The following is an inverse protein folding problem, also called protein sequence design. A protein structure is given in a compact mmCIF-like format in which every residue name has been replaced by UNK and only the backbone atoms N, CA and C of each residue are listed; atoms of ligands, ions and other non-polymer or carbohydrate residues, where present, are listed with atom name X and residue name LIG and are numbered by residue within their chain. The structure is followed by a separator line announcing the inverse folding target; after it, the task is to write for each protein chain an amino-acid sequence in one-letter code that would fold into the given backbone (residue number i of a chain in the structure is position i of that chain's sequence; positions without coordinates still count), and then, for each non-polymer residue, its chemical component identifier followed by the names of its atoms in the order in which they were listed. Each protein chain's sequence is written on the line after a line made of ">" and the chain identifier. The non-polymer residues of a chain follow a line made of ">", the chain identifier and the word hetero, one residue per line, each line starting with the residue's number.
data_IF_550295211255
#
_entry.id   IF_550295211255
#
_cell.length_a   1.000
_cell.length_b   1.000
_cell.length_c   1.000
_cell.angle_alpha   90.00
_cell.angle_beta   90.00
_cell.angle_gamma   90.00
#
_symmetry.space_group_name_H-M   'P 1'
#
loop_
_entity.id
_entity.type
_entity.pdbx_description
1 polymer ?
#
# COMPACT_ATOMS: atom_id res chain seq x y z
N UNK A 1 -15.10 -4.06 11.34
CA UNK A 1 -15.53 -3.86 9.86
C UNK A 1 -15.75 -3.00 9.21
N UNK A 2 -14.52 -2.54 8.31
CA UNK A 2 -14.74 -1.05 7.24
C UNK A 2 -16.01 -0.99 6.28
N UNK A 3 -16.39 -1.66 5.99
CA UNK A 3 -17.68 -1.92 5.54
C UNK A 3 -19.06 -1.04 6.07
N UNK A 4 -18.92 -1.75 7.27
CA UNK A 4 -19.50 -1.25 8.70
C UNK A 4 -19.66 -0.01 9.39
N UNK A 5 -18.27 0.53 9.24
CA UNK A 5 -18.03 1.52 9.95
C UNK A 5 -18.73 2.74 9.84
N UNK A 6 -19.56 2.76 9.02
CA UNK A 6 -20.62 4.38 9.31
C UNK A 6 -21.81 4.05 9.80
N UNK A 7 -22.62 2.65 9.48
CA UNK A 7 -23.54 2.02 10.65
C UNK A 7 -22.98 1.85 11.66
N UNK A 8 -21.89 1.44 12.71
CA UNK A 8 -21.02 1.25 13.62
C UNK A 8 -21.11 2.69 14.43
N UNK A 9 -20.61 3.69 13.66
CA UNK A 9 -20.60 5.01 13.80
C UNK A 9 -21.62 5.42 14.36
N UNK A 10 -22.59 5.32 13.74
CA UNK A 10 -24.31 5.85 13.93
C UNK A 10 -24.94 5.32 15.10
N UNK A 11 -24.56 3.94 15.03
CA UNK A 11 -25.16 3.21 16.13
C UNK A 11 -24.53 3.80 17.84
N UNK A 12 -23.45 3.52 17.61
CA UNK A 12 -22.90 4.46 19.00
C UNK A 12 -23.21 6.14 19.20
N UNK A 13 -23.84 6.16 18.39
CA UNK A 13 -24.35 7.94 18.44
C UNK A 13 -22.99 8.94 17.98
N UNK A 14 -22.20 8.46 17.07
CA UNK A 14 -21.11 9.57 16.42
C UNK A 14 -22.00 9.83 15.66
N UNK A 15 -21.63 11.02 15.01
CA UNK A 15 -22.10 12.38 14.25
C UNK A 15 -21.31 12.79 13.37
N UNK A 16 -20.96 12.84 12.02
CA UNK A 16 -19.92 13.18 10.88
C UNK A 16 -20.74 13.76 9.97
N UNK A 17 -19.76 14.99 9.23
CA UNK A 17 -19.56 15.55 8.44
C UNK A 17 -18.69 15.52 7.74
N UNK A 18 -18.69 15.48 6.45
CA UNK A 18 -17.59 16.03 5.52
C UNK A 18 -17.87 16.96 4.67
N UNK A 19 -16.44 17.44 5.22
CA UNK A 19 -16.11 18.93 4.10
C UNK A 19 -15.40 18.72 3.01
N UNK A 20 -15.65 19.20 1.75
CA UNK A 20 -14.99 19.17 0.51
C UNK A 20 -14.89 20.21 0.32
N UNK A 21 -13.61 21.09 0.42
CA UNK A 21 -13.18 22.33 0.39
C UNK A 21 -12.35 22.33 -0.56
N UNK A 22 -11.91 23.19 -1.98
CA UNK A 22 -10.98 23.43 -3.06
C UNK A 22 -9.59 24.16 -1.98
N UNK A 23 -10.21 25.07 -1.18
CA UNK A 23 -9.65 26.63 -0.50
C UNK A 23 -8.98 26.27 0.26
N UNK A 24 -8.18 25.14 0.50
CA UNK A 24 -7.12 24.93 1.82
C UNK A 24 -5.90 25.71 1.31
N UNK A 25 -5.29 26.77 1.42
CA UNK A 25 -4.23 27.01 1.18
C UNK A 25 -2.61 25.69 1.81
N UNK A 26 -1.81 25.48 0.79
CA UNK A 26 -0.78 24.78 0.60
C UNK A 26 -0.94 23.42 1.94
N UNK A 27 -1.82 23.11 1.48
CA UNK A 27 -2.29 21.38 1.63
C UNK A 27 -1.61 20.58 0.69
N UNK A 28 -1.17 19.56 1.17
CA UNK A 28 -0.68 18.48 0.11
C UNK A 28 -1.65 17.90 -0.44
N UNK A 29 -1.79 17.58 -1.46
CA UNK A 29 -3.42 16.82 -2.43
C UNK A 29 -3.92 15.91 -1.44
N UNK A 30 -2.83 15.31 -0.59
CA UNK A 30 -3.42 14.09 -0.20
C UNK A 30 -3.78 13.94 1.63
N UNK A 31 -3.89 15.24 1.56
CA UNK A 31 -4.09 15.53 3.26
C UNK A 31 -5.29 15.86 3.70
N UNK A 32 -5.52 15.53 4.81
CA UNK A 32 -7.27 15.67 4.94
C UNK A 32 -7.28 15.98 7.02
N UNK A 33 -7.88 17.13 7.15
CA UNK A 33 -7.85 17.68 8.31
C UNK A 33 -9.56 16.89 9.28
N UNK A 34 -9.38 16.61 10.98
CA UNK A 34 -10.04 15.85 11.36
C UNK A 34 -10.37 16.89 12.31
N UNK A 35 -11.64 17.51 12.36
CA UNK A 35 -12.00 17.94 14.23
C UNK A 35 -12.68 17.02 14.54
N UNK A 36 -12.62 16.41 16.28
CA UNK A 36 -13.42 15.93 16.66
C UNK A 36 -13.78 16.79 17.95
N UNK A 37 -15.20 16.55 18.30
CA UNK A 37 -15.50 16.92 19.12
C UNK A 37 -16.42 16.09 20.27
N UNK A 38 -15.95 15.79 21.90
CA UNK A 38 -16.36 14.51 22.81
C UNK A 38 -17.86 15.40 23.17
N UNK A 39 -18.30 14.16 23.98
CA UNK A 39 -20.18 14.87 24.57
C UNK A 39 -19.64 15.74 25.80
N UNK A 40 -18.43 15.85 26.26
CA UNK A 40 -18.05 16.99 27.28
C UNK A 40 -17.80 18.20 26.83
N UNK A 41 -17.40 18.44 25.27
CA UNK A 41 -17.24 19.38 24.31
C UNK A 41 -15.57 19.51 24.12
N UNK A 42 -14.90 18.71 24.88
CA UNK A 42 -13.64 18.62 24.40
C UNK A 42 -13.24 18.51 22.93
N UNK A 43 -12.39 19.21 22.27
CA UNK A 43 -11.84 19.06 21.07
C UNK A 43 -10.87 18.79 20.67
N UNK A 44 -10.26 17.93 19.65
CA UNK A 44 -9.04 17.37 19.40
C UNK A 44 -8.83 17.58 17.88
N UNK A 45 -8.06 18.11 17.38
CA UNK A 45 -7.74 18.81 15.45
C UNK A 45 -6.36 17.69 15.45
N UNK A 46 -6.73 17.42 14.31
CA UNK A 46 -6.01 16.30 13.63
C UNK A 46 -5.14 16.44 12.31
N UNK A 47 -4.34 16.49 11.50
CA UNK A 47 -3.89 16.57 10.36
C UNK A 47 -3.40 15.23 10.19
N UNK A 48 -3.98 14.61 8.98
CA UNK A 48 -3.21 13.56 8.18
C UNK A 48 -2.85 14.07 6.84
N UNK A 49 -1.69 13.13 6.78
CA UNK A 49 -1.19 12.70 5.64
C UNK A 49 -1.20 11.51 4.71
N UNK A 50 -1.55 11.28 3.57
CA UNK A 50 -1.49 9.66 2.96
C UNK A 50 0.13 10.13 2.27
N UNK A 51 0.45 9.07 2.64
CA UNK A 51 2.01 8.65 1.65
C UNK A 51 1.98 7.50 -0.06
N UNK A 52 0.74 7.38 0.47
CA UNK A 52 0.51 6.76 -0.67
C UNK A 52 0.60 5.01 0.13
N UNK A 53 -0.03 3.73 -0.99
CA UNK A 53 0.08 2.26 -0.76
C UNK A 53 -0.75 2.06 0.56
N UNK A 54 -2.31 2.99 1.13
CA UNK A 54 -2.60 2.71 2.63
C UNK A 54 -1.56 3.40 3.64
N UNK A 55 -0.73 4.04 3.49
CA UNK A 55 0.10 4.60 4.82
C UNK A 55 0.30 5.89 4.94
N UNK A 56 -0.38 5.98 6.11
CA UNK A 56 -0.37 7.30 6.72
C UNK A 56 0.14 7.79 7.77
N UNK A 57 -0.14 9.12 7.82
CA UNK A 57 0.77 9.98 9.20
C UNK A 57 0.01 11.23 9.58
N UNK A 58 -0.11 11.35 11.31
CA UNK A 58 -0.52 12.25 11.52
C UNK A 58 0.64 13.22 11.34
N UNK A 59 0.20 14.66 10.74
CA UNK A 59 1.22 15.64 10.77
C UNK A 59 1.21 16.66 11.47
N UNK A 60 -0.02 16.89 12.13
CA UNK A 60 0.12 17.81 13.42
C UNK A 60 -1.47 17.60 14.00
N UNK A 61 -0.70 17.68 15.14
CA UNK A 61 -2.18 17.40 16.34
C UNK A 61 -2.73 18.98 17.55
N UNK A 62 -3.34 19.43 17.17
CA UNK A 62 -4.12 20.49 17.90
C UNK A 62 -3.27 21.35 17.54
N UNK A 63 -2.82 22.04 16.43
CA UNK A 63 -1.76 23.11 16.13
C UNK A 63 -0.23 22.74 16.28
N UNK A 64 -0.26 21.89 16.75
CA UNK A 64 1.67 21.31 17.14
C UNK A 64 1.97 20.51 16.03
N UNK A 65 3.20 20.96 15.60
CA UNK A 65 3.70 19.61 14.28
C UNK A 65 4.28 18.39 15.17
N UNK A 66 3.80 17.37 14.79
CA UNK A 66 3.74 15.92 15.09
C UNK A 66 4.40 14.65 13.89
N UNK A 67 4.68 13.91 14.36
CA UNK A 67 4.99 12.24 13.23
C UNK A 67 4.77 11.24 14.03
N UNK A 68 3.53 10.73 14.09
CA UNK A 68 2.67 9.55 14.14
C UNK A 68 2.28 8.68 13.62
N UNK A 69 2.87 7.27 12.68
CA UNK A 69 3.14 6.99 11.63
C UNK A 69 2.12 5.43 11.97
N UNK A 70 1.78 5.45 12.80
CA UNK A 70 1.19 4.16 13.53
C UNK A 70 2.20 2.49 13.48
N UNK A 71 2.87 2.68 13.95
CA UNK A 71 3.95 1.74 13.86
C UNK A 71 4.38 1.82 15.09
N UNK A 72 4.09 2.26 16.27
CA UNK A 72 4.89 1.73 17.53
C UNK A 72 3.76 2.83 18.56
N UNK A 73 3.67 2.39 19.70
CA UNK A 73 2.71 2.03 20.91
C UNK A 73 3.02 4.29 21.26
N UNK A 74 2.75 5.33 21.10
CA UNK A 74 2.84 6.42 21.44
C UNK A 74 2.14 7.13 22.25
N UNK A 75 2.62 8.00 23.39
CA UNK A 75 2.63 8.41 24.45
C UNK A 75 2.41 9.64 24.13
N UNK A 76 1.31 10.15 23.99
CA UNK A 76 0.98 11.69 23.75
C UNK A 76 0.93 12.57 25.22
N UNK A 77 1.56 13.21 25.47
CA UNK A 77 1.77 14.43 26.33
C UNK A 77 1.25 15.77 26.25
N UNK A 78 0.13 16.52 25.92
CA UNK A 78 0.16 17.79 25.89
C UNK A 78 0.20 18.27 27.31
N UNK A 79 0.96 19.46 27.34
CA UNK A 79 1.38 20.19 28.82
C UNK A 79 1.95 21.57 28.30
N UNK A 80 1.58 22.39 29.61
CA UNK A 80 2.23 23.63 29.46
C UNK A 80 3.71 23.81 29.13
N UNK A 81 3.91 24.80 28.10
CA UNK A 81 5.34 24.77 27.99
C UNK A 81 5.94 25.20 29.40
N UNK A 82 5.94 26.06 30.02
CA UNK A 82 6.73 26.45 31.50
C UNK A 82 6.73 25.36 32.10
N UNK A 83 6.09 23.94 32.16
CA UNK A 83 5.93 22.59 32.95
C UNK A 83 6.52 21.44 32.26
N UNK A 84 6.64 21.41 30.57
CA UNK A 84 7.18 20.56 29.97
C UNK A 84 8.57 19.85 30.45
N UNK A 85 9.65 20.67 31.09
CA UNK A 85 10.59 20.07 31.67
C UNK A 85 10.22 19.21 32.84
N UNK A 86 9.24 19.07 33.30
CA UNK A 86 8.63 18.31 34.70
C UNK A 86 8.13 17.06 34.27
N UNK A 87 7.59 17.09 32.98
CA UNK A 87 7.21 16.27 32.73
C UNK A 87 7.98 15.09 31.57
N UNK A 88 9.05 15.60 30.79
CA UNK A 88 10.58 15.11 30.41
C UNK A 88 11.02 14.17 31.50
N UNK A 89 11.16 14.69 32.92
CA UNK A 89 12.27 14.28 34.02
C UNK A 89 11.63 12.77 34.08
N UNK A 90 10.10 12.50 33.72
CA UNK A 90 9.30 11.46 34.78
C UNK A 90 9.33 10.61 33.18
N UNK A 91 9.68 10.74 31.91
CA UNK A 91 9.73 9.51 30.82
C UNK A 91 11.40 8.84 30.95
N UNK A 92 11.46 8.26 30.75
CA UNK A 92 12.83 7.46 30.78
C UNK A 92 13.27 7.00 29.40
N UNK A 93 12.26 7.55 27.98
CA UNK A 93 12.49 7.02 26.84
C UNK A 93 12.72 7.93 26.25
N UNK A 94 13.40 7.98 24.94
CA UNK A 94 13.67 9.25 23.92
C UNK A 94 12.30 9.85 23.38
N UNK A 95 12.50 11.17 23.39
CA UNK A 95 11.28 11.34 22.75
C UNK A 95 11.57 12.82 22.12
N UNK A 96 10.23 13.39 21.44
CA UNK A 96 10.37 14.56 20.82
C UNK A 96 9.54 15.51 21.66
N UNK A 97 9.96 16.96 22.07
CA UNK A 97 9.14 18.02 22.29
C UNK A 97 8.80 19.32 21.08
N UNK A 98 7.40 19.49 20.47
CA UNK A 98 7.05 20.71 19.82
C UNK A 98 6.40 21.28 20.61
N UNK A 99 6.30 22.73 20.37
CA UNK A 99 5.58 23.89 20.38
C UNK A 99 4.53 24.29 19.56
N UNK A 100 2.90 24.99 20.07
CA UNK A 100 2.32 25.43 19.11
C UNK A 100 2.86 27.12 19.15
N UNK A 101 3.75 27.70 19.76
CA UNK A 101 4.26 29.64 19.67
C UNK A 101 3.32 29.78 21.06
N UNK A 102 2.10 29.46 21.17
CA UNK A 102 1.03 29.55 22.69
C UNK A 102 1.14 29.41 23.96
N UNK A 103 2.27 28.60 24.12
CA UNK A 103 2.02 28.36 25.21
C UNK A 103 1.85 26.64 25.52
N UNK A 104 1.74 25.98 24.76
CA UNK A 104 1.61 24.77 25.02
C UNK A 104 2.89 23.57 24.14
N UNK A 105 3.11 22.40 24.66
CA UNK A 105 4.18 21.90 24.23
C UNK A 105 3.25 20.58 23.81
N UNK A 106 3.43 19.73 22.97
CA UNK A 106 2.95 18.02 22.85
C UNK A 106 4.77 17.40 22.76
N UNK A 107 4.96 16.83 24.04
CA UNK A 107 5.36 15.34 24.18
C UNK A 107 5.07 14.31 23.83
N UNK A 108 6.15 13.69 22.63
CA UNK A 108 5.67 12.63 22.20
C UNK A 108 7.00 11.38 21.90
N UNK A 109 6.21 10.49 22.73
CA UNK A 109 6.77 9.31 23.40
C UNK A 109 6.89 8.13 22.01
N UNK A 110 7.83 7.09 21.42
CA UNK A 110 7.41 5.63 21.01
C UNK A 110 7.91 4.75 21.89
N UNK A 111 7.51 3.37 21.44
CA UNK A 111 7.81 2.45 22.07
C UNK A 111 6.92 0.81 21.11
N UNK A 112 7.98 0.00 21.43
CA UNK A 112 7.57 -0.91 21.12
C UNK A 112 6.78 -1.81 22.16
N UNK A 113 6.85 -1.55 23.21
CA UNK A 113 5.85 -1.62 24.16
C UNK A 113 4.46 -1.00 24.38
N UNK A 114 3.56 -1.62 25.16
CA UNK A 114 2.21 -0.14 25.98
C UNK A 114 3.04 0.19 27.40
N UNK A 115 2.58 1.15 27.02
CA UNK A 115 2.73 2.20 28.21
C UNK A 115 1.89 1.65 29.56
N UNK A 116 2.19 1.88 31.01
CA UNK A 116 1.90 1.06 32.02
C UNK A 116 0.39 2.59 32.17
N UNK A 117 -0.41 1.78 33.10
CA UNK A 117 -1.45 2.30 33.46
C UNK A 117 -1.00 3.54 34.69
N UNK A 118 0.05 2.95 35.32
CA UNK A 118 0.40 4.08 36.40
C UNK A 118 1.37 5.22 36.23
N UNK A 119 2.06 4.69 35.13
CA UNK A 119 2.46 6.23 34.22
C UNK A 119 1.45 7.09 33.56
N UNK A 120 0.41 6.67 33.04
CA UNK A 120 -0.69 7.38 32.65
C UNK A 120 -1.63 8.09 33.64
N UNK A 121 -1.57 7.42 34.41
CA UNK A 121 -2.19 8.43 35.83
C UNK A 121 -1.32 9.31 36.46
N UNK A 122 0.19 9.05 36.61
CA UNK A 122 0.99 10.57 37.35
C UNK A 122 0.99 11.40 35.93
N UNK A 123 1.28 11.03 35.04
CA UNK A 123 1.46 12.29 33.86
C UNK A 123 -0.48 13.14 33.95
N UNK A 124 -0.93 12.15 34.45
CA UNK A 124 -2.41 13.10 33.68
C UNK A 124 -2.78 13.99 35.20
N UNK A 125 -1.96 13.67 36.17
CA UNK A 125 -1.98 14.44 37.60
C UNK A 125 -0.96 15.39 37.87
N UNK A 126 -0.17 15.81 36.79
CA UNK A 126 0.85 16.25 36.70
C UNK A 126 0.87 17.54 36.42
N UNK A 127 1.02 19.02 36.94
CA UNK A 127 0.96 20.05 36.92
C UNK A 127 0.90 21.14 35.68
N UNK A 128 0.02 20.96 34.85
CA UNK A 128 -0.19 22.17 33.56
C UNK A 128 -0.66 20.94 32.22
N UNK A 129 -0.38 19.73 32.71
CA UNK A 129 -1.21 18.66 31.51
C UNK A 129 -2.52 18.82 31.21
N UNK A 130 -2.75 18.84 30.22
CA UNK A 130 -3.57 19.06 29.64
C UNK A 130 -4.58 17.54 29.25
N UNK A 131 -3.67 16.35 28.63
CA UNK A 131 -4.07 15.50 28.32
C UNK A 131 -2.55 14.23 28.70
N UNK A 132 -3.21 13.47 28.92
CA UNK A 132 -1.79 11.96 28.06
C UNK A 132 -2.55 10.99 28.05
N UNK A 133 -1.83 10.74 26.54
CA UNK A 133 -3.07 9.55 25.83
C UNK A 133 -1.89 8.50 25.17
N UNK A 134 -2.25 7.49 25.49
CA UNK A 134 -2.15 6.02 24.34
C UNK A 134 -2.45 6.02 23.58
N UNK A 135 -1.58 5.67 22.38
CA UNK A 135 -2.24 5.52 21.40
C UNK A 135 -1.66 3.87 20.82
N UNK A 136 -2.20 3.44 20.36
CA UNK A 136 -2.21 2.16 20.23
C UNK A 136 -1.63 1.62 18.41
N UNK A 137 -0.64 0.80 18.21
CA UNK A 137 0.12 0.78 16.77
C UNK A 137 -1.42 0.21 16.14
N UNK A 138 -1.49 0.43 14.37
CA UNK A 138 -2.54 0.02 13.55
C UNK A 138 -1.52 -1.33 13.12
N UNK A 139 -0.40 -1.18 13.20
CA UNK A 139 0.08 -2.11 12.48
C UNK A 139 0.39 -3.89 13.13
N UNK A 140 0.06 -5.15 13.00
CA UNK A 140 0.39 -5.99 13.53
C UNK A 140 1.70 -6.71 13.98
N UNK A 141 2.58 -5.58 13.09
CA UNK A 141 4.00 -6.22 13.05
C UNK A 141 5.08 -4.96 13.48
N UNK A 142 5.32 -4.81 14.87
CA UNK A 142 5.99 -3.70 14.92
C UNK A 142 7.58 -3.83 14.43
N UNK A 143 8.49 -2.83 13.72
CA UNK A 143 9.33 -2.52 13.18
C UNK A 143 10.68 -2.96 14.75
N UNK A 144 11.46 -3.43 14.36
CA UNK A 144 12.77 -3.16 15.62
C UNK A 144 13.72 -1.73 15.55
N UNK A 145 13.83 -1.52 16.49
CA UNK A 145 14.73 0.07 16.10
C UNK A 145 16.16 -0.36 15.71
N UNK A 146 16.82 -0.08 14.77
CA UNK A 146 18.19 -0.41 14.40
C UNK A 146 18.33 -1.62 14.11
N UNK A 147 17.64 -2.83 12.95
CA UNK A 147 17.81 -4.02 13.16
C UNK A 147 18.89 -4.46 12.49
N UNK A 148 19.92 -5.29 12.86
CA UNK A 148 20.79 -5.93 12.15
C UNK A 148 20.13 -6.64 10.82
N UNK A 149 20.23 -6.04 9.78
CA UNK A 149 19.41 -6.13 8.00
C UNK A 149 20.56 -7.36 7.76
N UNK A 150 20.28 -8.26 7.17
CA UNK A 150 21.18 -9.51 6.55
C UNK A 150 21.28 -9.17 5.01
N UNK A 151 21.13 -8.04 4.30
CA UNK A 151 21.18 -7.46 3.19
C UNK A 151 20.25 -5.67 3.17
N UNK A 152 20.43 -5.14 2.20
CA UNK A 152 19.37 -3.84 1.99
C UNK A 152 19.91 -3.73 0.64
N UNK A 153 19.94 -4.28 -0.48
CA UNK A 153 20.07 -4.15 -1.75
C UNK A 153 19.82 -5.40 -2.59
N UNK A 154 18.81 -5.81 -3.44
CA UNK A 154 18.64 -6.47 -4.21
C UNK A 154 20.11 -7.63 -4.83
N UNK A 155 21.18 -6.85 -5.16
CA UNK A 155 22.02 -7.75 -5.01
C UNK A 155 22.47 -8.45 -4.08
N UNK A 156 22.58 -7.37 -2.82
CA UNK A 156 23.30 -8.61 -1.53
C UNK A 156 21.92 -9.63 -1.02
N UNK A 157 20.76 -9.51 -1.72
CA UNK A 157 19.54 -10.47 -1.02
C UNK A 157 19.93 -11.66 -2.32
N UNK A 158 20.21 -11.41 -3.56
CA UNK A 158 20.96 -12.64 -4.24
C UNK A 158 21.60 -13.25 -3.95
N UNK A 159 23.06 -12.49 -3.73
CA UNK A 159 24.36 -13.23 -3.15
C UNK A 159 24.51 -14.03 -1.71
N UNK A 160 23.59 -13.01 -0.69
CA UNK A 160 23.25 -13.92 0.87
C UNK A 160 22.34 -15.19 0.16
N UNK A 161 21.53 -15.16 -0.85
CA UNK A 161 20.83 -17.06 -0.98
C UNK A 161 22.12 -17.63 -1.50
N UNK A 162 22.80 -16.87 -2.36
CA UNK A 162 23.39 -18.04 -3.29
C UNK A 162 24.23 -18.49 -2.44
N UNK A 163 25.00 -17.62 -1.28
CA UNK A 163 25.87 -18.21 -0.23
C UNK A 163 25.61 -19.18 0.81
N UNK A 164 24.07 -18.93 1.06
CA UNK A 164 23.58 -20.14 1.85
C UNK A 164 22.69 -21.38 1.26
N UNK A 165 22.70 -21.17 0.04
CA UNK A 165 21.75 -21.87 -0.66
C UNK A 165 20.65 -21.85 -0.29
N UNK A 166 19.89 -21.42 -0.52
CA UNK A 166 18.95 -21.04 0.07
C UNK A 166 17.89 -20.42 -1.18
N UNK A 167 16.05 -20.82 -0.97
CA UNK A 167 15.32 -20.20 -2.25
C UNK A 167 15.36 -18.37 -1.95
N UNK A 168 14.94 -17.84 -2.98
CA UNK A 168 14.24 -16.45 -2.26
C UNK A 168 13.32 -15.72 -1.39
N UNK A 169 12.29 -17.05 -1.21
CA UNK A 169 11.36 -16.68 -0.24
C UNK A 169 11.72 -17.14 1.42
N UNK A 170 12.97 -17.46 1.46
CA UNK A 170 13.63 -18.12 2.71
C UNK A 170 14.52 -16.70 3.23
N UNK A 171 15.50 -16.36 1.82
CA UNK A 171 16.04 -14.79 1.90
C UNK A 171 14.84 -13.59 2.95
N UNK A 172 13.66 -13.71 2.10
CA UNK A 172 12.41 -13.22 2.69
C UNK A 172 11.90 -13.06 4.30
N UNK A 173 12.30 -14.51 4.60
CA UNK A 173 11.84 -14.57 5.69
C UNK A 173 13.27 -14.01 7.10
N UNK A 174 14.64 -14.35 6.24
CA UNK A 174 15.19 -13.82 6.90
C UNK A 174 15.47 -12.17 7.44
N UNK A 175 14.83 -11.79 6.13
CA UNK A 175 14.83 -10.13 6.25
C UNK A 175 13.84 -9.52 7.23
N UNK A 176 12.31 -10.53 7.19
CA UNK A 176 11.33 -9.97 7.93
C UNK A 176 11.35 -10.24 9.02
N UNK A 177 12.28 -11.33 9.91
CA UNK A 177 12.50 -11.92 11.07
C UNK A 177 13.96 -10.76 11.55
N UNK A 178 14.60 -10.02 10.66
CA UNK A 178 15.23 -9.12 11.24
C UNK A 178 14.63 -7.94 11.70
N UNK A 179 13.67 -7.29 10.84
CA UNK A 179 12.96 -6.44 11.11
C UNK A 179 11.92 -6.47 12.08
N UNK A 180 11.36 -7.63 12.14
CA UNK A 180 10.47 -7.86 13.20
C UNK A 180 10.38 -8.49 14.36
N UNK A 181 11.28 -8.94 14.19
CA UNK A 181 11.75 -10.26 15.13
C UNK A 181 10.90 -11.39 15.72
N UNK A 182 9.87 -11.25 14.81
CA UNK A 182 8.98 -12.92 14.67
C UNK A 182 9.66 -13.90 14.20
N UNK A 183 8.83 -15.06 14.73
CA UNK A 183 9.27 -16.70 14.24
C UNK A 183 8.78 -16.58 12.69
N UNK A 184 9.27 -17.63 12.12
CA UNK A 184 8.84 -18.26 10.68
C UNK A 184 7.19 -18.05 10.46
N UNK A 185 6.16 -18.80 11.57
CA UNK A 185 5.20 -19.61 11.59
C UNK A 185 4.21 -18.26 11.76
N UNK A 186 4.88 -17.05 12.17
CA UNK A 186 3.57 -15.71 12.23
C UNK A 186 4.01 -15.14 10.95
N UNK A 187 5.30 -14.90 10.64
CA UNK A 187 5.60 -14.50 8.82
C UNK A 187 5.01 -14.91 7.87
N UNK A 188 4.95 -16.31 8.09
CA UNK A 188 3.83 -17.10 7.28
C UNK A 188 2.70 -16.90 7.20
N UNK A 189 2.07 -16.77 8.57
CA UNK A 189 0.72 -16.62 8.67
C UNK A 189 0.13 -15.18 8.44
N UNK A 190 1.15 -14.22 8.20
CA UNK A 190 0.45 -13.06 7.83
C UNK A 190 0.85 -13.42 6.14
N UNK A 191 1.51 -13.60 5.68
CA UNK A 191 1.29 -13.54 4.21
C UNK A 191 0.24 -14.85 4.13
N UNK A 192 0.01 -15.65 4.54
CA UNK A 192 -1.29 -16.56 4.50
C UNK A 192 -2.38 -15.48 4.76
N UNK A 193 -2.66 -14.64 5.65
CA UNK A 193 -3.70 -13.92 5.67
C UNK A 193 -3.91 -12.82 4.32
N UNK A 194 -3.03 -12.46 4.06
CA UNK A 194 -2.97 -11.56 3.02
C UNK A 194 -3.61 -12.28 1.47
N UNK A 195 -2.98 -13.75 1.43
CA UNK A 195 -3.47 -14.45 0.53
C UNK A 195 -4.94 -14.53 0.54
N UNK A 196 -5.70 -14.92 1.43
CA UNK A 196 -6.77 -14.97 2.00
C UNK A 196 -7.92 -14.17 1.72
N UNK A 197 -7.53 -12.64 2.46
CA UNK A 197 -8.08 -11.75 1.98
C UNK A 197 -7.95 -10.95 0.22
N UNK A 198 -7.00 -11.21 -0.33
CA UNK A 198 -7.23 -11.08 -1.83
C UNK A 198 -7.83 -11.93 -2.33
N UNK A 199 -7.91 -13.70 -1.96
CA UNK A 199 -8.83 -13.83 -2.52
C UNK A 199 -10.84 -14.19 -2.57
N UNK A 200 -10.45 -13.96 -1.30
CA UNK A 200 -12.14 -13.01 -0.44
C UNK A 200 -12.65 -12.09 -1.33
N UNK A 201 -11.35 -11.08 -1.23
CA UNK A 201 -11.71 -9.84 -2.23
C UNK A 201 -12.19 -10.16 -3.83
N UNK A 202 -11.26 -11.12 -4.38
CA UNK A 202 -12.12 -11.49 -5.73
C UNK A 202 -13.11 -11.76 -5.87
N UNK A 203 -13.79 -12.75 -4.74
CA UNK A 203 -15.41 -13.21 -4.39
C UNK A 203 -16.14 -12.28 -4.26
N UNK A 204 -16.25 -11.32 -3.41
CA UNK A 204 -16.44 -10.50 -3.02
C UNK A 204 -16.90 -9.19 -4.15
N UNK A 205 -15.94 -9.40 -4.88
CA UNK A 205 -15.74 -8.40 -5.98
C UNK A 205 -16.64 -9.12 -7.21
N UNK A 206 -16.56 -10.29 -7.95
CA UNK A 206 -17.32 -10.78 -8.47
C UNK A 206 -19.10 -10.19 -8.17
N UNK A 207 -19.31 -10.20 -7.27
CA UNK A 207 -20.95 -9.30 -6.53
C UNK A 207 -21.13 -8.17 -7.15
N UNK A 208 -20.28 -7.40 -7.72
CA UNK A 208 -20.19 -5.93 -7.14
C UNK A 208 -21.12 -5.76 -8.16
N UNK A 209 -22.73 -4.80 -8.59
CA UNK A 209 -23.10 -4.87 -9.85
C UNK A 209 -23.12 -2.81 -9.89
N UNK A 210 -22.97 -2.52 -8.66
CA UNK A 210 -22.77 -0.84 -9.22
C UNK A 210 -22.19 -0.19 -7.67
N UNK A 211 -21.32 0.86 -7.99
CA UNK A 211 -21.31 1.57 -6.90
C UNK A 211 -21.30 3.36 -7.01
N UNK A 212 -21.55 4.04 -5.87
CA UNK A 212 -21.39 5.74 -6.50
C UNK A 212 -20.40 5.80 -7.00
N UNK A 213 -20.32 7.29 -7.50
CA UNK A 213 -19.36 7.55 -8.60
C UNK A 213 -18.97 7.53 -9.60
N UNK A 214 -19.19 6.08 -10.08
CA UNK A 214 -18.82 4.97 -11.14
C UNK A 214 -18.45 5.69 -12.07
N UNK A 215 -17.64 5.89 -12.70
CA UNK A 215 -17.81 6.33 -14.14
C UNK A 215 -17.69 5.32 -15.30
N UNK A 216 -16.90 4.12 -14.91
CA UNK A 216 -17.45 2.44 -15.39
C UNK A 216 -18.04 1.92 -14.98
N UNK A 217 -18.84 0.95 -15.80
CA UNK A 217 -19.53 0.08 -14.95
C UNK A 217 -19.10 -1.51 -14.08
N UNK A 218 -18.92 -1.69 -13.34
CA UNK A 218 -18.69 -2.84 -12.88
C UNK A 218 -18.62 -4.24 -14.16
N UNK A 219 -17.33 -4.58 -14.13
CA UNK A 219 -16.96 -5.88 -15.43
C UNK A 219 -16.48 -7.13 -15.42
N UNK A 220 -16.07 -7.20 -13.78
CA UNK A 220 -15.26 -8.10 -13.58
C UNK A 220 -16.15 -9.64 -13.65
N UNK A 221 -17.29 -10.05 -13.17
CA UNK A 221 -18.28 -11.06 -13.59
C UNK A 221 -18.90 -11.28 -14.61
N UNK A 222 -18.74 -10.10 -15.51
CA UNK A 222 -18.95 -10.60 -16.69
C UNK A 222 -18.11 -10.82 -17.68
N UNK A 223 -16.84 -10.70 -17.54
CA UNK A 223 -15.53 -11.02 -17.38
C UNK A 223 -15.42 -12.48 -17.49
N UNK A 224 -15.26 -13.16 -16.10
CA UNK A 224 -15.79 -14.27 -15.74
C UNK A 224 -16.42 -15.15 -16.70
N UNK A 225 -17.52 -14.70 -15.99
CA UNK A 225 -18.54 -15.39 -16.85
C UNK A 225 -18.24 -16.00 -18.54
N UNK A 226 -17.84 -14.77 -19.51
CA UNK A 226 -17.23 -15.02 -20.85
C UNK A 226 -15.92 -16.20 -20.56
N UNK A 227 -15.12 -16.34 -19.64
CA UNK A 227 -13.91 -16.86 -19.57
C UNK A 227 -14.61 -18.60 -19.29
N UNK A 228 -15.33 -18.53 -18.36
CA UNK A 228 -16.20 -19.59 -18.24
C UNK A 228 -16.81 -19.90 -19.59
N UNK A 229 -17.11 -19.52 -20.21
CA UNK A 229 -18.29 -20.36 -21.18
C UNK A 229 -17.34 -20.14 -22.46
N UNK A 230 -16.21 -20.13 -22.58
CA UNK A 230 -15.07 -20.09 -23.88
C UNK A 230 -15.12 -19.39 -24.84
N UNK A 231 -15.51 -18.10 -24.49
CA UNK A 231 -16.00 -16.98 -25.34
C UNK A 231 -15.19 -15.62 -25.22
N UNK A 232 -13.61 -15.83 -24.62
CA UNK A 232 -12.83 -15.17 -24.76
C UNK A 232 -11.53 -15.63 -25.47
N UNK A 233 -10.45 -14.71 -25.61
CA UNK A 233 -9.33 -15.24 -26.79
C UNK A 233 -8.40 -16.20 -25.36
N UNK A 234 -7.98 -16.95 -24.98
CA UNK A 234 -7.13 -17.67 -23.96
C UNK A 234 -5.75 -16.91 -24.04
N UNK A 235 -5.59 -16.75 -22.99
CA UNK A 235 -4.47 -16.61 -21.82
C UNK A 235 -4.02 -17.43 -20.90
N UNK A 236 -4.78 -18.74 -21.20
CA UNK A 236 -4.35 -19.91 -20.66
C UNK A 236 -4.87 -19.26 -19.08
N UNK A 237 -3.60 -19.53 -17.93
CA UNK A 237 -3.35 -19.37 -16.43
C UNK A 237 -3.63 -17.81 -16.36
N UNK A 238 -3.53 -17.65 -17.31
CA UNK A 238 -3.97 -15.33 -17.03
C UNK A 238 -5.13 -15.14 -17.26
N UNK A 239 -6.13 -16.00 -18.01
CA UNK A 239 -7.78 -15.78 -17.87
C UNK A 239 -7.91 -15.62 -16.05
N UNK A 240 -8.08 -16.21 -15.65
CA UNK A 240 -9.18 -15.99 -14.74
C UNK A 240 -8.36 -15.31 -13.28
N UNK A 241 -7.29 -15.66 -13.65
CA UNK A 241 -5.90 -14.57 -12.81
C UNK A 241 -6.53 -12.54 -12.74
N UNK A 242 -6.55 -12.63 -14.40
CA UNK A 242 -6.84 -11.07 -14.94
C UNK A 242 -8.33 -11.01 -14.36
N UNK A 243 -8.98 -11.39 -14.33
CA UNK A 243 -10.80 -11.50 -14.17
C UNK A 243 -10.89 -10.90 -12.23
N UNK A 244 -10.10 -12.18 -11.53
CA UNK A 244 -9.60 -11.96 -9.84
C UNK A 244 -9.18 -10.73 -10.08
N UNK A 245 -8.33 -10.16 -10.54
CA UNK A 245 -7.12 -9.19 -10.27
C UNK A 245 -8.20 -8.01 -10.49
N UNK A 246 -9.35 -7.88 -11.02
CA UNK A 246 -10.09 -7.10 -11.65
C UNK A 246 -11.20 -6.50 -10.41
N UNK A 247 -11.17 -8.07 -10.54
CA UNK A 247 -12.65 -8.06 -9.63
C UNK A 247 -12.50 -7.40 -7.87
N UNK A 248 -10.94 -7.71 -7.93
CA UNK A 248 -10.12 -7.46 -6.70
C UNK A 248 -10.13 -5.48 -6.32
N UNK A 249 -10.36 -5.08 -7.60
CA UNK A 249 -10.54 -3.65 -7.50
C UNK A 249 -11.59 -2.82 -7.19
N UNK A 250 -12.52 -3.94 -7.94
CA UNK A 250 -14.32 -3.62 -7.78
C UNK A 250 -14.84 -3.57 -6.75
N UNK A 251 -14.23 -4.55 -5.61
CA UNK A 251 -14.51 -4.56 -3.85
C UNK A 251 -14.06 -3.48 -3.59
N UNK A 252 -12.70 -3.36 -3.77
CA UNK A 252 -11.94 -1.86 -3.35
C UNK A 252 -12.55 -0.72 -3.14
N UNK A 253 -13.36 -0.57 -4.62
CA UNK A 253 -14.42 0.29 -4.88
C UNK A 253 -15.53 0.75 -4.36
N UNK A 254 -16.46 -0.07 -3.41
CA UNK A 254 -17.19 -0.12 -2.88
C UNK A 254 -17.11 -0.38 -1.19
N UNK A 255 -15.47 0.38 -1.07
CA UNK A 255 -14.87 0.41 0.39
C UNK A 255 -14.62 -1.37 1.21
N UNK A 256 -14.60 -2.34 -0.02
CA UNK A 256 -13.98 -3.31 0.41
C UNK A 256 -12.18 -3.16 1.04
N UNK A 257 -11.89 -4.43 1.77
CA UNK A 257 -10.54 -4.53 2.10
C UNK A 257 -9.81 -5.22 0.91
N UNK A 258 -8.44 -4.63 0.48
CA UNK A 258 -7.82 -4.96 -0.58
C UNK A 258 -6.40 -5.39 0.23
N UNK A 259 -5.68 -5.73 0.02
CA UNK A 259 -4.04 -5.85 0.17
C UNK A 259 -3.16 -4.77 -0.31
N UNK A 260 -2.82 -4.14 -0.69
CA UNK A 260 -1.93 -3.48 -1.45
C UNK A 260 -0.49 -4.24 -1.86
N UNK A 261 0.27 -4.18 -3.05
CA UNK A 261 0.93 -4.90 -3.53
C UNK A 261 1.29 -4.46 -4.93
N UNK A 262 2.32 -3.44 -4.91
CA UNK A 262 2.71 -2.89 -3.54
C UNK A 262 2.14 -1.06 -2.97
N UNK A 263 0.70 -1.40 -3.79
CA UNK A 263 -0.40 -0.41 -3.65
C UNK A 263 -1.66 -0.99 -3.81
N UNK A 264 -2.69 -0.30 -3.52
CA UNK A 264 -4.10 -0.42 -3.60
C UNK A 264 -4.48 -0.40 -5.12
N UNK A 265 -3.77 0.77 -6.08
CA UNK A 265 -3.67 0.29 -7.75
C UNK A 265 -3.75 -1.13 -8.27
N UNK A 266 -2.58 -1.71 -7.74
CA UNK A 266 -2.19 -3.20 -8.34
C UNK A 266 -2.62 -3.83 -7.20
N UNK A 267 -3.50 -3.77 -6.50
CA UNK A 267 -3.49 -4.77 -5.25
C UNK A 267 -4.13 -6.66 -5.93
N UNK A 268 -4.70 -6.62 -6.25
CA UNK A 268 -4.85 -7.76 -6.84
C UNK A 268 -4.06 -8.80 -8.14
N UNK A 269 -2.68 -8.14 -8.12
CA UNK A 269 -2.18 -8.82 -9.55
C UNK A 269 -0.72 -9.71 -8.83
N UNK A 270 -0.29 -9.77 -7.44
CA UNK A 270 0.18 -10.65 -7.00
C UNK A 270 0.13 -12.00 -6.91
N UNK A 271 -1.37 -11.73 -5.83
CA UNK A 271 -1.80 -12.86 -5.14
C UNK A 271 -2.65 -13.73 -6.70
N UNK A 272 -3.94 -12.62 -6.94
CA UNK A 272 -4.51 -13.41 -8.48
C UNK A 272 -3.70 -14.31 -9.24
N UNK A 273 -2.54 -13.96 -9.78
CA UNK A 273 -1.81 -14.20 -10.68
C UNK A 273 -0.94 -15.59 -10.34
N UNK A 274 -0.65 -15.76 -8.95
CA UNK A 274 0.22 -16.34 -8.30
C UNK A 274 -0.65 -17.76 -7.87
N UNK A 275 -1.84 -17.24 -7.32
CA UNK A 275 -3.03 -18.54 -7.15
C UNK A 275 -3.09 -18.98 -8.44
N UNK A 276 -3.20 -18.66 -9.29
CA UNK A 276 -4.06 -19.46 -10.76
C UNK A 276 -3.06 -19.91 -11.42
N UNK A 277 -1.92 -19.71 -11.32
CA UNK A 277 -0.61 -20.88 -11.41
C UNK A 277 -0.11 -21.58 -10.88
N UNK A 278 -0.06 -21.37 -9.12
CA UNK A 278 -0.02 -22.53 -8.03
C UNK A 278 -1.11 -23.70 -8.77
N UNK A 279 -2.43 -23.29 -8.74
CA UNK A 279 -3.55 -24.18 -9.36
C UNK A 279 -3.24 -25.09 -10.70
N UNK A 280 -2.85 -24.13 -11.23
CA UNK A 280 -2.10 -24.99 -13.07
C UNK A 280 -1.37 -25.65 -12.64
N UNK A 281 -0.24 -25.47 -12.28
CA UNK A 281 0.90 -26.34 -11.96
C UNK A 281 0.47 -27.28 -10.60
N UNK A 282 -0.44 -27.14 -10.72
CA UNK A 282 -0.96 -28.82 -9.42
C UNK A 282 -0.19 -28.65 -8.04
N UNK A 283 0.39 -26.98 -7.74
CA UNK A 283 0.64 -26.92 -6.33
C UNK A 283 0.17 -26.65 -5.02
N UNK A 284 0.67 -26.92 -4.05
CA UNK A 284 -0.13 -26.38 -2.85
C UNK A 284 -0.74 -25.03 -2.36
N UNK A 285 -1.05 -24.17 -1.80
CA UNK A 285 -1.30 -22.80 -1.15
C UNK A 285 -0.04 -22.59 -0.17
N UNK A 286 0.71 -23.58 -0.14
CA UNK A 286 1.86 -22.98 0.84
C UNK A 286 3.09 -22.85 0.05
N UNK A 287 3.08 -23.60 -1.49
CA UNK A 287 3.99 -22.59 -2.44
C UNK A 287 3.87 -21.71 -3.10
N UNK A 288 2.24 -21.11 -2.78
CA UNK A 288 1.80 -19.72 -3.44
C UNK A 288 2.31 -18.92 -2.07
N UNK A 289 2.31 -19.43 -1.18
CA UNK A 289 2.48 -18.66 -0.14
C UNK A 289 3.83 -18.05 0.06
N UNK A 290 4.74 -18.91 -0.25
CA UNK A 290 6.65 -18.84 -0.53
C UNK A 290 6.68 -18.06 -1.60
N UNK A 291 6.12 -18.05 -2.59
CA UNK A 291 6.15 -16.99 -4.20
C UNK A 291 5.30 -15.84 -3.68
N UNK A 292 4.83 -15.45 -2.67
CA UNK A 292 4.27 -14.00 -2.16
C UNK A 292 4.98 -13.64 -1.15
N UNK A 293 6.06 -14.20 -0.48
CA UNK A 293 7.49 -13.83 0.37
C UNK A 293 8.38 -13.38 -1.05
N UNK A 294 8.59 -14.01 -2.13
CA UNK A 294 9.71 -13.65 -3.33
C UNK A 294 8.48 -12.35 -3.76
N UNK A 295 7.78 -12.29 -3.62
CA UNK A 295 6.46 -11.11 -4.06
C UNK A 295 7.49 -9.77 -3.18
N UNK A 296 6.98 -10.31 -2.25
CA UNK A 296 6.99 -9.15 -1.15
C UNK A 296 8.83 -8.23 -1.00
N UNK A 297 9.60 -9.71 -0.87
CA UNK A 297 11.09 -9.29 -1.05
C UNK A 297 11.77 -8.33 -2.37
N UNK A 298 11.08 -8.59 -3.48
CA UNK A 298 11.49 -7.67 -5.10
C UNK A 298 10.81 -6.39 -4.35
N UNK A 299 9.90 -6.62 -3.68
CA UNK A 299 8.79 -4.77 -3.66
C UNK A 299 9.56 -4.03 -3.01
N UNK A 300 10.29 -4.76 -1.90
CA UNK A 300 11.28 -4.00 -0.58
C UNK A 300 12.11 -2.83 -1.52
N UNK A 301 12.98 -3.70 -2.54
CA UNK A 301 14.07 -2.69 -3.26
C UNK A 301 13.75 -1.77 -4.01
N UNK A 302 12.16 -1.85 -4.30
CA UNK A 302 11.79 -0.55 -5.17
C UNK A 302 11.48 0.80 -3.79
N UNK A 303 11.38 0.12 -2.64
CA UNK A 303 10.78 1.17 -1.81
C UNK A 303 11.82 2.52 -0.74
N UNK A 304 13.21 1.99 -0.94
CA UNK A 304 13.90 2.97 -0.88
C UNK A 304 14.22 4.33 -2.11
N UNK A 305 13.56 3.62 -2.57
CA UNK A 305 13.13 5.17 -3.89
C UNK A 305 12.02 6.12 -3.74
N UNK A 306 11.33 6.27 -2.46
CA UNK A 306 10.38 6.53 -2.53
C UNK A 306 9.33 6.31 -3.22
N UNK A 307 8.71 5.24 -3.12
CA UNK A 307 7.58 4.91 -3.70
C UNK A 307 6.35 5.37 -2.99
N UNK A 308 5.80 6.55 -4.04
CA UNK A 308 4.56 7.44 -4.07
C UNK A 308 4.20 6.99 -5.09
N UNK A 309 2.52 7.49 -4.83
CA UNK A 309 1.97 7.12 -5.97
C UNK A 309 2.11 8.22 -7.09
N UNK A 310 2.73 9.30 -6.77
CA UNK A 310 3.46 10.56 -7.25
C UNK A 310 4.22 10.25 -8.60
N UNK A 311 5.31 8.91 -8.62
CA UNK A 311 5.53 8.80 -9.70
C UNK A 311 5.26 7.74 -10.77
N UNK A 312 3.70 8.14 -10.89
CA UNK A 312 3.37 7.26 -12.05
C UNK A 312 2.64 6.17 -11.35
N UNK A 313 1.95 5.01 -12.36
CA UNK A 313 1.69 4.11 -12.66
C UNK A 313 2.24 2.98 -13.01
N UNK A 314 3.65 3.44 -13.44
CA UNK A 314 5.16 2.69 -13.24
C UNK A 314 5.43 2.12 -11.94
N UNK A 315 5.24 2.98 -10.98
CA UNK A 315 5.26 2.68 -9.41
C UNK A 315 4.19 2.00 -8.62
N UNK A 316 3.53 1.83 -9.18
CA UNK A 316 2.29 1.02 -9.18
C UNK A 316 1.98 -0.89 -9.47
N UNK A 317 1.61 -0.31 -10.83
CA UNK A 317 1.04 -1.50 -11.25
C UNK A 317 3.09 -2.01 -12.04
N UNK A 318 3.82 -0.98 -12.28
CA UNK A 318 4.86 -1.80 -12.78
C UNK A 318 5.59 -2.21 -11.67
N UNK A 319 5.98 -2.09 -10.22
CA UNK A 319 6.58 -2.77 -9.50
C UNK A 319 5.45 -4.04 -9.11
N UNK A 320 4.57 -4.03 -9.48
CA UNK A 320 3.56 -5.10 -8.59
C UNK A 320 4.05 -5.82 -10.25
N UNK A 321 3.85 -5.91 -11.18
CA UNK A 321 4.12 -6.78 -12.85
C UNK A 321 5.84 -8.05 -12.03
N UNK A 322 6.64 -6.68 -12.12
CA UNK A 322 8.12 -6.80 -10.88
C UNK A 322 8.00 -7.91 -10.34
N UNK A 323 7.27 -7.47 -8.76
CA UNK A 323 7.60 -8.55 -7.79
C UNK A 323 6.17 -9.96 -8.15
N UNK A 324 5.37 -9.61 -9.33
CA UNK A 324 4.49 -10.86 -9.47
C UNK A 324 5.68 -12.17 -10.68
N UNK A 325 6.38 -11.20 -11.36
CA UNK A 325 6.82 -11.65 -12.52
C UNK A 325 7.93 -12.56 -11.82
N UNK A 326 8.87 -12.30 -10.87
CA UNK A 326 9.74 -12.48 -10.35
C UNK A 326 9.37 -14.24 -8.97
N UNK A 327 8.02 -13.32 -8.51
CA UNK A 327 7.06 -15.14 -7.55
C UNK A 327 6.66 -16.02 -8.98
N UNK A 328 5.98 -15.81 -9.66
CA UNK A 328 5.82 -16.30 -10.87
C UNK A 328 6.92 -17.83 -11.41
N UNK A 329 7.50 -17.25 -11.20
CA UNK A 329 9.45 -17.50 -12.04
C UNK A 329 9.70 -18.51 -10.53
N UNK A 330 9.28 -18.38 -9.85
CA UNK A 330 10.68 -19.00 -8.52
C UNK A 330 9.45 -19.96 -8.16
N UNK A 331 7.82 -20.32 -8.85
CA UNK A 331 7.38 -22.02 -8.83
C UNK A 331 7.58 -22.57 -9.39
N UNK A 332 8.57 -22.77 -10.62
CA UNK A 332 9.56 -23.14 -11.59
C UNK A 332 11.03 -23.05 -11.54
N UNK A 333 10.94 -22.53 -11.27
CA UNK A 333 12.88 -22.36 -11.28
C UNK A 333 13.63 -21.69 -9.74
N UNK A 334 14.20 -22.52 -9.04
CA UNK A 334 15.49 -21.66 -7.93
C UNK A 334 16.14 -20.95 -8.53
N UNK A 335 16.45 -20.86 -9.33
CA UNK A 335 17.64 -20.00 -10.36
C UNK A 335 17.56 -18.98 -9.61
N UNK A 336 18.17 -18.08 -9.53
CA UNK A 336 18.49 -16.33 -8.52
C UNK A 336 18.31 -15.72 -10.04
N UNK A 337 18.89 -15.96 -10.91
CA UNK A 337 19.15 -15.08 -12.26
C UNK A 337 18.08 -14.91 -13.01
N UNK A 338 17.22 -16.44 -12.94
CA UNK A 338 15.92 -16.50 -13.74
C UNK A 338 14.50 -15.38 -12.57
N UNK A 339 14.79 -15.68 -11.57
CA UNK A 339 14.43 -14.99 -10.69
C UNK A 339 14.57 -13.05 -10.68
N UNK A 340 15.56 -13.11 -11.02
CA UNK A 340 16.10 -11.17 -10.69
C UNK A 340 15.41 -10.60 -12.25
N UNK A 341 15.86 -11.72 -13.36
CA UNK A 341 15.32 -11.22 -14.92
C UNK A 341 13.48 -10.97 -15.09
N UNK A 342 13.67 -12.15 -14.33
CA UNK A 342 11.76 -12.06 -14.36
C UNK A 342 11.42 -10.85 -13.47
N UNK A 343 11.75 -10.22 -12.72
CA UNK A 343 11.38 -9.18 -11.97
C UNK A 343 11.80 -7.84 -12.70
N UNK A 344 13.01 -7.80 -13.49
CA UNK A 344 13.30 -6.65 -13.98
C UNK A 344 12.76 -6.45 -15.50
N UNK A 345 12.60 -7.22 -16.20
CA UNK A 345 11.57 -7.57 -17.61
C UNK A 345 9.83 -7.06 -16.93
N UNK A 346 10.03 -7.57 -15.79
CA UNK A 346 8.14 -6.92 -15.23
C UNK A 346 8.31 -5.36 -15.13
N UNK A 347 9.36 -4.94 -13.86
CA UNK A 347 9.36 -3.69 -14.26
C UNK A 347 9.88 -2.54 -15.57
N UNK A 348 10.42 -3.24 -16.49
CA UNK A 348 10.90 -2.60 -17.49
C UNK A 348 9.70 -2.60 -18.58
N UNK A 349 8.58 -3.58 -18.61
CA UNK A 349 7.33 -3.65 -19.75
C UNK A 349 6.57 -2.31 -19.34
N UNK A 350 6.27 -1.72 -18.24
CA UNK A 350 5.74 -0.68 -18.39
C UNK A 350 6.31 1.07 -18.06
N UNK A 351 7.91 1.18 -18.04
CA UNK A 351 8.81 2.16 -17.22
C UNK A 351 8.14 3.78 -18.22
N UNK A 352 8.02 4.25 -17.50
CA UNK A 352 7.60 5.55 -18.15
C UNK A 352 5.71 5.87 -18.38
N UNK A 353 5.06 4.58 -17.76
CA UNK A 353 4.04 5.04 -17.74
C UNK A 353 3.05 5.76 -16.46
N UNK A 354 2.42 7.18 -17.12
CA UNK A 354 2.18 8.20 -16.40
C UNK A 354 0.75 7.68 -15.44
N UNK A 355 0.66 8.93 -14.47
CA UNK A 355 -0.73 8.82 -13.53
C UNK A 355 -1.91 9.61 -14.26
N UNK A 356 -2.86 9.20 -14.75
CA UNK A 356 -4.11 9.70 -15.36
C UNK A 356 -5.03 9.57 -15.43
N UNK A 357 -5.51 9.38 -14.49
CA UNK A 357 -7.01 8.79 -13.44
C UNK A 357 -7.95 10.35 -14.35
N UNK A 358 -9.17 9.72 -14.48
CA UNK A 358 -10.15 10.59 -15.18
C UNK A 358 -10.93 11.15 -13.94
N UNK A 359 -11.07 12.08 -13.43
CA UNK A 359 -11.52 13.09 -12.82
C UNK A 359 -10.77 12.62 -11.58
N UNK A 360 -10.15 12.38 -10.66
CA UNK A 360 -9.27 12.09 -10.03
C UNK A 360 -9.62 10.37 -9.35
N UNK A 361 -10.66 10.02 -10.31
CA UNK A 361 -11.12 8.33 -9.32
C UNK A 361 -9.88 7.39 -10.32
N UNK A 362 -9.68 6.56 -9.39
CA UNK A 362 -8.75 5.45 -9.82
C UNK A 362 -9.49 4.16 -10.78
N UNK A 363 -10.87 4.32 -11.45
CA UNK A 363 -11.71 3.53 -12.02
C UNK A 363 -10.64 3.26 -13.40
N UNK A 364 -10.39 4.49 -13.81
CA UNK A 364 -9.79 4.88 -15.19
C UNK A 364 -8.55 5.56 -14.90
N UNK A 365 -7.22 5.40 -15.22
CA UNK A 365 -7.23 3.63 -16.10
C UNK A 365 -6.79 2.98 -14.77
N UNK A 366 -6.61 2.83 -13.24
CA UNK A 366 -5.83 2.20 -12.55
C UNK A 366 -6.63 0.66 -12.90
N UNK A 367 -7.94 0.19 -12.58
CA UNK A 367 -8.36 -0.82 -12.89
C UNK A 367 -8.48 -1.13 -13.85
N UNK A 368 -8.24 -0.55 -15.00
CA UNK A 368 -7.95 -1.75 -16.43
C UNK A 368 -6.57 -2.00 -16.69
N UNK A 369 -5.64 -0.97 -16.23
CA UNK A 369 -4.28 -1.55 -16.18
C UNK A 369 -3.92 -2.98 -15.01
N UNK A 370 -4.73 -3.67 -14.42
CA UNK A 370 -4.56 -4.28 -13.55
C UNK A 370 -4.75 -5.87 -14.85
N UNK A 371 -5.88 -5.91 -15.41
CA UNK A 371 -6.14 -6.68 -16.37
C UNK A 371 -4.71 -7.05 -17.53
N UNK A 372 -3.96 -5.49 -17.81
CA UNK A 372 -3.04 -6.10 -18.82
C UNK A 372 -1.66 -6.32 -17.73
N UNK A 373 -1.61 -6.21 -16.63
CA UNK A 373 -0.39 -6.43 -15.36
C UNK A 373 -0.46 -7.70 -15.19
N UNK A 374 -1.40 -8.87 -15.17
CA UNK A 374 -1.49 -10.23 -15.23
C UNK A 374 -0.85 -11.02 -16.21
N UNK A 375 -1.24 -10.60 -17.33
CA UNK A 375 -0.21 -11.46 -18.49
C UNK A 375 0.55 -10.79 -18.81
N UNK A 376 1.22 -9.29 -18.66
CA UNK A 376 2.27 -9.13 -18.37
C UNK A 376 3.39 -9.85 -18.04
N UNK A 377 3.19 -9.91 -16.53
CA UNK A 377 3.75 -10.51 -15.34
C UNK A 377 3.88 -12.44 -15.91
N UNK A 378 2.94 -13.05 -16.15
CA UNK A 378 3.31 -13.73 -16.56
C UNK A 378 4.10 -14.26 -17.65
N UNK A 379 4.20 -13.46 -18.91
CA UNK A 379 4.89 -12.90 -19.89
C UNK A 379 6.57 -12.90 -19.60
N UNK A 380 6.51 -11.75 -18.58
CA UNK A 380 7.93 -11.47 -18.70
C UNK A 380 8.66 -13.17 -17.43
N UNK A 381 8.02 -13.30 -16.89
CA UNK A 381 8.42 -14.92 -16.06
C UNK A 381 8.85 -15.96 -17.16
N UNK A 382 7.71 -16.04 -18.01
CA UNK A 382 8.15 -17.20 -19.20
C UNK A 382 9.29 -16.96 -20.07
N UNK A 383 9.21 -15.41 -20.37
CA UNK A 383 10.62 -15.14 -20.83
C UNK A 383 11.88 -15.00 -20.46
N UNK A 384 12.10 -15.09 -19.00
CA UNK A 384 13.55 -15.12 -17.92
C UNK A 384 13.47 -16.48 -17.94
N UNK A 385 12.76 -17.45 -17.98
CA UNK A 385 12.71 -18.77 -17.97
C UNK A 385 13.10 -19.56 -18.92
N UNK A 386 12.90 -18.76 -20.51
CA UNK A 386 13.27 -19.12 -21.56
C UNK A 386 14.72 -18.89 -21.88
N UNK A 387 15.25 -18.06 -21.32
CA UNK A 387 16.56 -17.09 -21.23
C UNK A 387 16.75 -15.94 -21.96
N UNK A 388 15.88 -15.36 -21.55
CA UNK A 388 15.85 -13.67 -21.88
C UNK A 388 16.66 -12.67 -21.21
N UNK A 389 17.76 -12.23 -21.53
CA UNK A 389 18.22 -11.37 -20.86
C UNK A 389 18.24 -10.14 -20.65
N UNK A 390 18.42 -9.60 -19.43
CA UNK A 390 18.64 -8.47 -18.96
C UNK A 390 19.96 -7.78 -18.93
N UNK A 391 19.72 -6.01 -19.20
CA UNK A 391 21.27 -5.66 -19.39
C UNK A 391 21.64 -4.94 -18.24
N UNK A 392 20.26 -4.37 -17.05
CA UNK A 392 20.45 -4.62 -15.75
C UNK A 392 19.95 -5.21 -14.70
N UNK A 393 20.23 -4.87 -13.31
CA UNK A 393 20.25 -5.66 -12.40
C UNK A 393 18.90 -5.16 -11.60
N UNK A 394 18.45 -5.68 -10.80
CA UNK A 394 17.12 -5.24 -10.01
C UNK A 394 17.47 -3.55 -9.53
N UNK A 395 18.40 -3.57 -8.61
CA UNK A 395 18.67 -2.06 -8.03
C UNK A 395 18.87 -1.15 -9.01
N UNK A 396 19.42 -1.53 -10.43
CA UNK A 396 19.84 -0.36 -11.44
C UNK A 396 18.21 -0.34 -12.43
N UNK A 397 17.32 -1.29 -11.86
CA UNK A 397 15.69 -1.01 -12.31
C UNK A 397 15.56 -0.10 -11.36
N UNK A 398 15.55 -0.53 -10.19
CA UNK A 398 14.68 0.18 -8.77
C UNK A 398 15.27 1.97 -9.48
N UNK A 399 16.01 2.37 -9.64
CA UNK A 399 17.19 3.43 -9.85
C UNK A 399 16.37 4.03 -10.77
N UNK A 400 16.25 3.37 -11.38
CA UNK A 400 15.90 4.05 -13.24
C UNK A 400 14.34 4.11 -12.91
N UNK A 401 14.03 3.34 -12.79
CA UNK A 401 12.06 3.97 -12.00
C UNK A 401 11.66 5.24 -11.47
N UNK A 402 12.75 4.97 -10.25
CA UNK A 402 12.57 6.67 -9.51
C UNK A 402 12.94 7.96 -10.56
N UNK A 403 14.25 7.54 -11.33
CA UNK A 403 14.75 8.50 -11.80
C UNK A 403 13.65 9.05 -13.23
N UNK A 404 12.81 7.98 -13.30
CA UNK A 404 11.92 8.31 -14.49
C UNK A 404 10.98 9.02 -14.22
N UNK A 405 10.46 8.57 -13.11
CA UNK A 405 9.13 8.72 -12.10
C UNK A 405 9.36 11.10 -11.77
N UNK A 406 10.63 10.93 -11.36
CA UNK A 406 11.00 12.27 -11.28
C UNK A 406 10.90 13.46 -12.38
N UNK A 407 10.89 13.08 -13.33
CA UNK A 407 11.17 13.24 -15.19
C UNK A 407 9.65 13.65 -14.96
N UNK A 408 9.05 12.35 -15.05
CA UNK A 408 7.75 12.64 -15.32
C UNK A 408 7.01 13.53 -14.55
N UNK A 409 7.15 13.74 -13.06
CA UNK A 409 6.33 15.07 -12.33
C UNK A 409 6.89 16.19 -12.51
N UNK A 410 8.43 16.41 -13.11
CA UNK A 410 8.57 17.95 -13.31
C UNK A 410 8.24 17.93 -14.60
N UNK A 411 7.43 17.11 -15.90
CA UNK A 411 7.25 17.15 -16.91
C UNK A 411 5.43 17.80 -17.01
N UNK A 412 4.86 17.72 -15.11
CA UNK A 412 3.15 17.45 -14.99
C UNK A 412 2.87 16.60 -15.48
N UNK A 413 3.21 15.42 -16.03
CA UNK A 413 2.55 13.65 -16.48
C UNK A 413 2.36 13.18 -15.45
N UNK A 414 2.36 13.21 -13.97
CA UNK A 414 1.85 12.51 -13.27
C UNK A 414 1.07 13.41 -12.15
N UNK A 415 1.08 14.99 -12.40
CA UNK A 415 -0.59 15.39 -12.01
C UNK A 415 -1.70 14.56 -12.09
N UNK A 416 -2.66 14.35 -11.81
CA UNK A 416 -4.11 13.74 -11.50
C UNK A 416 -4.60 14.66 -12.64
N UNK A 417 -4.99 13.55 -13.64
CA UNK A 417 -6.14 14.06 -14.98
C UNK A 417 -5.30 14.87 -16.22
N UNK A 418 -4.04 15.25 -16.27
CA UNK A 418 -3.50 15.44 -17.49
C UNK A 418 -3.87 15.15 -18.81
N UNK A 419 -3.82 13.65 -18.90
CA UNK A 419 -3.99 13.54 -20.36
C UNK A 419 -5.71 13.37 -20.61
N UNK A 420 -6.53 13.17 -19.59
CA UNK A 420 -7.73 13.21 -20.14
C UNK A 420 -8.72 14.42 -19.42
N UNK A 421 -7.72 15.65 -19.36
CA UNK A 421 -8.91 16.62 -18.80
C UNK A 421 -9.44 17.35 -19.66
N UNK A 422 -8.40 17.51 -21.26
CA UNK A 422 -9.37 18.12 -21.98
C UNK A 422 -10.23 17.06 -23.00
N UNK A 423 -10.30 16.13 -22.77
CA UNK A 423 -11.38 14.92 -23.85
C UNK A 423 -12.75 15.67 -23.12
N UNK A 424 -13.51 16.36 -24.11
CA UNK A 424 -14.57 16.61 -23.62
C UNK A 424 -15.74 15.57 -23.56
N UNK A 425 -15.65 14.66 -23.40
CA UNK A 425 -16.40 13.41 -23.67
C UNK A 425 -16.10 12.33 -22.17
N UNK A 426 -15.38 12.77 -21.47
CA UNK A 426 -14.76 12.45 -20.16
C UNK A 426 -15.81 12.65 -18.75
N UNK A 427 -16.44 14.00 -19.12
CA UNK A 427 -17.46 14.52 -18.42
C UNK A 427 -19.40 13.60 -18.79
N UNK A 428 -19.83 12.66 -18.19
CA UNK A 428 -20.96 11.94 -18.70
C UNK A 428 -21.84 13.20 -18.51
N UNK A 429 -21.59 13.83 -17.36
CA UNK A 429 -23.08 15.22 -17.21
C UNK A 429 -23.06 16.20 -17.90
N UNK A 430 -21.82 16.27 -18.58
CA UNK A 430 -21.91 17.60 -19.70
C UNK A 430 -21.72 16.97 -21.50
N UNK A 431 -22.00 15.36 -21.30
CA UNK A 431 -21.73 14.52 -22.43
C UNK A 431 -22.93 15.15 -23.37
N UNK A 432 -23.57 15.90 -23.59
CA UNK A 432 -24.28 16.48 -24.75
C UNK A 432 -23.37 16.42 -26.16
N UNK A 433 -22.89 15.19 -25.98
CA UNK A 433 -22.05 14.74 -27.68
C UNK A 433 -22.52 14.84 -28.76
N UNK A 434 -23.08 15.98 -29.41
CA UNK A 434 -22.83 16.27 -30.53
C UNK A 434 -22.16 15.85 -31.68
N UNK A 435 -21.13 14.65 -31.19
CA UNK A 435 -20.80 14.01 -31.80
C UNK A 435 -21.17 13.24 -32.99
N UNK A 436 -22.07 13.83 -33.85
CA UNK A 436 -22.74 12.91 -35.05
C UNK A 436 -21.36 11.82 -35.41
N UNK A 437 -21.25 10.75 -35.12
CA UNK A 437 -21.11 9.59 -35.60
C UNK A 437 -21.97 8.23 -35.28
#
# INVERSE_FOLDING_TARGET
>A
DYERAYADAESEGLTYEFDFTDNVPAMPSEAAWMSLTSNTGDKLFVKTVSLGGGEIYIDNLDGIKTYIDGKYYYLLVRVSTKNASDIEKRIDLPYTCAEDGRGMSLITVRSREAYSRELLSDLRAATGVVYARCVNPVYDILPIEEPDMPFTTAKEMFDYAAQKKIPVWQAALDYERAISGLDDEKLLGFAENLWDLTVHAAEEGYKVTKFDGAIIEPHSARMKALIEQGRTIPLGVGDMATADAFAVKEYGAVHGVIAGMPAGGAAGVPVSTIHHAVKHLGMTKEYGIKALMTAAIIGIFYYPTHYHGAWGCQAEVGISISMTAGAVASLISDDLDVIERAAVLGAQSILGQICDPIEGAGQVPCFLRNITAVPTAIACANAALGGCETLTSLDEMAETLLRVGIKLKTMGLNDMGVCYYDMQCTNKANCACTCGH
#
